data_IF_222663622718
#
_entry.id   IF_222663622718
#
_cell.length_a   1.000
_cell.length_b   1.000
_cell.length_c   1.000
_cell.angle_alpha   90.00
_cell.angle_beta   90.00
_cell.angle_gamma   90.00
#
_symmetry.space_group_name_H-M   'P 1'
#
loop_
_entity.id
_entity.type
_entity.pdbx_description
1 polymer ?
#
# COMPACT_ATOMS: atom_id res chain seq x y z
N UNK A 1 -18.95 0.97 8.30
CA UNK A 1 -17.88 0.56 8.63
C UNK A 1 -16.49 1.03 7.81
N UNK A 2 -15.24 1.76 8.29
CA UNK A 2 -14.26 2.10 7.89
C UNK A 2 -13.59 1.08 8.10
N UNK A 3 -13.26 -0.21 7.11
CA UNK A 3 -12.02 -1.16 6.99
C UNK A 3 -11.32 -0.74 6.40
N UNK A 4 -10.26 -1.35 7.27
CA UNK A 4 -8.75 -1.16 7.10
C UNK A 4 -8.81 -2.03 5.84
N UNK A 5 -7.94 -1.63 4.67
CA UNK A 5 -7.49 -2.61 3.69
C UNK A 5 -6.70 -3.96 4.49
N UNK A 6 -6.92 -5.27 4.14
CA UNK A 6 -6.45 -6.53 4.31
C UNK A 6 -5.32 -6.72 3.50
N UNK A 7 -4.33 -6.63 3.98
CA UNK A 7 -2.83 -6.32 3.37
C UNK A 7 -2.72 -8.11 3.20
N UNK A 8 -1.67 -8.31 2.16
CA UNK A 8 -0.98 -9.63 2.17
C UNK A 8 -0.22 -10.32 2.50
N UNK A 9 0.14 -11.43 3.18
CA UNK A 9 0.94 -11.52 4.22
C UNK A 9 2.46 -11.54 3.51
N UNK A 10 2.77 -12.03 2.43
CA UNK A 10 3.98 -11.31 1.95
C UNK A 10 4.12 -9.88 2.59
N UNK A 11 3.55 -8.89 2.04
CA UNK A 11 3.86 -7.70 3.15
C UNK A 11 3.68 -7.35 4.43
N UNK A 12 3.04 -8.06 4.47
CA UNK A 12 3.02 -7.73 6.30
C UNK A 12 4.33 -8.90 7.11
N UNK A 13 5.28 -10.26 6.37
CA UNK A 13 6.37 -10.02 6.86
C UNK A 13 7.21 -9.31 6.53
N UNK A 14 7.32 -8.26 5.53
CA UNK A 14 8.66 -7.17 5.09
C UNK A 14 8.46 -6.51 6.83
N UNK A 15 10.12 -6.18 6.44
CA UNK A 15 10.00 -5.29 7.58
C UNK A 15 9.79 -3.93 7.36
N UNK A 16 9.69 -2.67 7.81
CA UNK A 16 9.40 -1.15 8.35
C UNK A 16 10.43 -0.52 6.61
N UNK A 17 11.75 -1.17 7.24
CA UNK A 17 12.38 -0.55 5.59
C UNK A 17 12.43 -1.33 5.06
N UNK A 18 12.38 -2.47 4.54
CA UNK A 18 11.84 -3.05 2.89
C UNK A 18 10.76 -2.59 2.90
N UNK A 19 9.54 -2.71 3.56
CA UNK A 19 8.27 -1.86 3.14
C UNK A 19 8.11 -0.71 2.33
N UNK A 20 9.08 0.23 2.76
CA UNK A 20 9.79 1.56 2.32
C UNK A 20 10.43 1.75 1.61
N UNK A 21 11.52 0.31 1.42
CA UNK A 21 11.96 0.15 0.40
C UNK A 21 10.98 0.13 -1.53
N UNK A 22 10.62 -1.17 -0.80
CA UNK A 22 9.54 -1.73 -1.78
C UNK A 22 8.57 -0.49 -2.27
N UNK A 23 8.17 0.23 -1.73
CA UNK A 23 7.11 1.15 -1.82
C UNK A 23 8.05 2.26 -3.27
N UNK A 24 9.37 2.82 -2.70
CA UNK A 24 9.94 3.36 -3.46
C UNK A 24 10.33 2.97 -4.70
N UNK A 25 10.85 1.94 -4.78
CA UNK A 25 11.01 0.97 -6.42
C UNK A 25 9.89 0.97 -6.99
N UNK A 26 8.85 0.85 -6.23
CA UNK A 26 7.99 0.34 -7.54
C UNK A 26 6.90 1.98 -8.40
N UNK A 27 7.57 3.07 -8.24
CA UNK A 27 7.42 3.57 -8.98
C UNK A 27 6.05 4.16 -9.00
N UNK A 28 5.05 3.87 -7.93
CA UNK A 28 3.39 3.79 -7.89
C UNK A 28 3.02 5.29 -8.39
N UNK A 29 3.70 6.44 -9.08
CA UNK A 29 2.99 7.35 -8.98
C UNK A 29 2.59 7.79 -7.28
N UNK A 30 2.25 9.33 -7.40
CA UNK A 30 1.91 10.11 -6.63
C UNK A 30 0.77 9.11 -5.27
N UNK A 31 -0.43 9.54 -5.86
CA UNK A 31 -1.60 8.86 -4.85
C UNK A 31 -1.33 8.12 -4.40
N UNK A 32 -0.95 6.74 -5.16
CA UNK A 32 -0.45 4.85 -5.60
C UNK A 32 0.37 5.07 -3.60
N UNK A 33 1.52 5.91 -4.30
CA UNK A 33 2.62 6.02 -3.23
C UNK A 33 1.78 6.34 -1.59
N UNK A 34 0.96 7.57 -1.71
CA UNK A 34 0.46 7.84 -0.62
C UNK A 34 -0.66 7.03 0.23
N UNK A 35 -1.24 6.25 -0.52
CA UNK A 35 -2.86 4.94 0.00
C UNK A 35 -1.37 3.77 0.06
N UNK A 36 0.03 3.78 -0.73
CA UNK A 36 0.19 2.57 0.25
C UNK A 36 1.53 2.81 1.69
N UNK A 37 1.97 4.42 1.69
CA UNK A 37 2.83 4.38 2.91
C UNK A 37 1.50 4.37 4.03
N UNK A 38 0.34 4.92 4.01
CA UNK A 38 -0.77 5.22 4.67
C UNK A 38 -1.06 3.96 5.24
N UNK A 39 -1.13 3.18 3.96
CA UNK A 39 -1.91 1.47 4.90
C UNK A 39 -0.71 0.90 5.51
N UNK A 40 0.55 0.94 4.53
CA UNK A 40 1.65 -0.41 4.79
C UNK A 40 2.49 -0.07 6.14
N UNK A 41 3.09 1.60 7.01
CA UNK A 41 3.28 2.13 7.50
C UNK A 41 2.86 2.84 8.97
N UNK A 42 1.97 3.53 8.26
CA UNK A 42 1.01 4.34 9.39
C UNK A 42 -0.38 3.78 9.88
N UNK A 43 -0.78 2.36 8.94
CA UNK A 43 -1.87 1.99 9.55
C UNK A 43 -3.68 2.67 9.37
N UNK A 44 -3.46 3.51 8.46
CA UNK A 44 -4.71 4.19 8.58
C UNK A 44 -5.61 3.41 7.66
N UNK A 45 -7.03 3.98 8.23
CA UNK A 45 -8.56 3.17 7.59
C UNK A 45 -8.20 3.64 6.17
N UNK A 46 -9.06 2.93 5.25
CA UNK A 46 -8.68 3.78 3.76
C UNK A 46 -9.78 4.37 3.51
N UNK A 47 -11.10 4.89 4.70
CA UNK A 47 -11.76 5.82 4.55
C UNK A 47 -11.29 7.36 4.55
N UNK A 48 -10.16 7.34 5.62
CA UNK A 48 -9.12 8.26 5.99
C UNK A 48 -8.15 9.01 4.94
N UNK A 49 -7.50 7.43 4.33
CA UNK A 49 -6.75 7.74 3.32
C UNK A 49 -7.29 8.42 1.88
N UNK A 50 -8.91 7.95 1.56
CA UNK A 50 -9.68 8.58 0.55
C UNK A 50 -9.90 10.26 0.97
N UNK A 51 -10.10 10.35 1.86
CA UNK A 51 -10.09 11.86 2.28
C UNK A 51 -9.30 12.47 2.51
N UNK A 52 -8.01 12.28 2.70
CA UNK A 52 -6.90 13.07 2.61
C UNK A 52 -6.23 13.34 1.08
N UNK A 53 -6.83 12.58 0.12
CA UNK A 53 -6.36 12.40 -1.36
C UNK A 53 -7.67 12.97 -2.44
N UNK A 54 -8.75 12.84 -1.82
CA UNK A 54 -10.02 13.70 -2.53
C UNK A 54 -10.41 12.69 -3.21
N UNK A 55 -10.64 11.29 -2.81
CA UNK A 55 -11.69 10.16 -3.21
C UNK A 55 -12.21 9.37 -2.53
N UNK A 56 -13.47 8.76 -3.04
CA UNK A 56 -14.27 8.03 -2.28
C UNK A 56 -13.60 6.50 -2.05
N UNK A 57 -13.78 6.10 -0.34
CA UNK A 57 -13.13 5.36 -0.20
C UNK A 57 -12.85 3.64 -1.17
N UNK A 58 -14.10 3.36 -2.03
CA UNK A 58 -14.43 2.69 -2.94
C UNK A 58 -13.37 2.70 -3.79
N UNK A 59 -12.30 3.82 -4.35
CA UNK A 59 -11.64 3.89 -5.01
C UNK A 59 -10.31 3.69 -4.58
N UNK A 60 -10.00 3.70 -3.24
CA UNK A 60 -8.78 3.85 -2.42
C UNK A 60 -8.91 1.75 -2.54
N UNK A 61 -10.34 1.52 -2.31
CA UNK A 61 -9.66 -0.27 -1.97
C UNK A 61 -9.86 -1.03 -3.00
N UNK A 62 -9.95 -0.16 -4.37
CA UNK A 62 -9.65 -0.56 -6.24
C UNK A 62 -8.06 -0.28 -5.75
N UNK A 63 -7.93 0.70 -6.24
CA UNK A 63 -6.30 0.74 -6.13
C UNK A 63 -5.46 0.25 -5.24
N UNK A 64 -5.59 -0.14 -4.06
CA UNK A 64 -5.25 -0.83 -3.05
C UNK A 64 -4.77 -2.34 -3.47
N UNK A 65 -5.40 -2.89 -4.35
CA UNK A 65 -5.57 -4.02 -5.08
C UNK A 65 -4.20 -4.17 -5.84
N UNK A 66 -4.29 -3.54 -6.57
CA UNK A 66 -3.36 -3.28 -7.83
C UNK A 66 -2.11 -2.85 -7.50
N UNK A 67 -1.80 -2.20 -6.34
CA UNK A 67 -0.26 -1.77 -5.37
C UNK A 67 -0.01 -2.65 -4.57
N UNK A 68 -0.71 -3.44 -3.88
CA UNK A 68 -0.07 -4.43 -3.75
C UNK A 68 0.35 -5.57 -4.17
N UNK A 69 -0.46 -6.06 -5.43
CA UNK A 69 0.40 -6.90 -6.05
C UNK A 69 1.76 -6.19 -7.01
N UNK A 70 1.41 -4.90 -7.14
CA UNK A 70 2.87 -4.20 -7.45
C UNK A 70 3.96 -4.26 -6.75
N UNK A 71 3.57 -4.17 -5.40
CA UNK A 71 4.65 -4.34 -4.09
C UNK A 71 5.35 -5.57 -3.87
N UNK A 72 4.42 -6.09 -3.87
CA UNK A 72 4.60 -8.34 -3.80
C UNK A 72 5.40 -8.23 -5.02
N UNK A 73 5.63 -8.26 -6.22
CA UNK A 73 6.21 -8.31 -7.14
C UNK A 73 7.63 -7.82 -7.25
N UNK A 74 7.93 -6.15 -6.58
CA UNK A 74 9.23 -5.66 -6.30
C UNK A 74 9.65 -6.30 -5.06
N UNK A 75 9.12 -6.65 -4.46
CA UNK A 75 9.53 -7.24 -2.77
C UNK A 75 10.13 -8.94 -3.24
N UNK A 76 9.91 -9.33 -4.26
CA UNK A 76 10.12 -10.58 -4.67
C UNK A 76 11.92 -10.04 -6.13
N UNK A 77 11.72 -9.05 -7.15
CA UNK A 77 12.92 -9.00 -7.52
C UNK A 77 14.19 -8.44 -6.43
N UNK A 78 13.08 -7.34 -5.42
CA UNK A 78 15.03 -7.51 -4.52
C UNK A 78 14.90 -8.60 -3.41
N UNK A 79 14.30 -9.84 -3.54
CA UNK A 79 14.96 -11.10 -2.71
C UNK A 79 14.58 -10.96 -1.43
N UNK A 80 13.48 -10.07 -1.17
CA UNK A 80 12.61 -9.38 0.01
C UNK A 80 11.66 -10.20 0.92
N UNK A 81 10.76 -10.89 -0.37
CA UNK A 81 9.03 -11.67 -0.19
C UNK A 81 9.58 -13.36 -1.07
#
# INVERSE_FOLDING_TARGET
MAGRAKVPEELERLTKSQRLTVIDEAALGFENTVIARRTLIDHYPQADIAAEIGYDRSVVSRRSRDIFARLIDVARILHMA
#
